data_IF_418803571386
#
_entry.id   IF_418803571386
#
_cell.length_a   1.000
_cell.length_b   1.000
_cell.length_c   1.000
_cell.angle_alpha   90.00
_cell.angle_beta   90.00
_cell.angle_gamma   90.00
#
_symmetry.space_group_name_H-M   'P 1'
#
loop_
_entity.id
_entity.type
_entity.pdbx_description
1 polymer ?
#
# COMPACT_ATOMS: atom_id res chain seq x y z
N UNK A 1 -11.19 -22.88 -1.29
CA UNK A 1 -11.01 -21.57 -0.78
C UNK A 1 -12.53 -21.43 -0.34
N UNK A 2 -12.60 -20.46 0.72
CA UNK A 2 -13.83 -19.73 0.92
C UNK A 2 -13.79 -18.36 1.10
N UNK A 3 -14.06 -17.35 -0.08
CA UNK A 3 -14.19 -16.10 -0.27
C UNK A 3 -15.26 -15.56 1.00
N UNK A 4 -14.89 -14.75 1.54
CA UNK A 4 -15.60 -13.45 2.72
C UNK A 4 -16.16 -12.49 1.82
N UNK A 5 -16.79 -11.87 2.42
CA UNK A 5 -17.38 -10.45 2.29
C UNK A 5 -16.58 -9.41 2.78
N UNK A 6 -16.73 -8.25 2.56
CA UNK A 6 -15.27 -6.87 3.24
C UNK A 6 -16.03 -6.76 4.64
N UNK A 7 -17.91 -7.40 5.32
CA UNK A 7 -18.30 -7.23 6.13
C UNK A 7 -17.81 -8.39 7.00
N UNK A 8 -17.68 -9.39 6.59
CA UNK A 8 -17.07 -10.78 7.03
C UNK A 8 -15.70 -10.54 7.77
N UNK A 9 -14.97 -9.84 6.70
CA UNK A 9 -13.73 -10.03 6.59
C UNK A 9 -13.41 -8.96 7.96
N UNK A 10 -13.94 -7.84 7.61
CA UNK A 10 -13.46 -6.63 8.91
C UNK A 10 -14.23 -7.04 10.65
N UNK A 11 -15.70 -8.06 10.62
CA UNK A 11 -16.03 -8.87 11.56
C UNK A 11 -14.83 -9.59 12.30
N UNK A 12 -13.96 -10.27 11.74
CA UNK A 12 -13.09 -11.28 12.07
C UNK A 12 -11.91 -10.44 12.32
N UNK A 13 -11.58 -9.62 11.69
CA UNK A 13 -10.19 -8.56 12.38
C UNK A 13 -10.74 -7.79 13.85
N UNK A 14 -12.26 -7.41 13.82
CA UNK A 14 -12.62 -7.01 14.88
C UNK A 14 -12.51 -7.67 16.02
N UNK A 15 -13.05 -9.27 15.73
CA UNK A 15 -13.22 -10.43 16.83
C UNK A 15 -11.70 -10.58 17.06
N UNK A 16 -10.69 -10.58 16.27
CA UNK A 16 -9.61 -11.21 16.93
C UNK A 16 -8.62 -9.76 16.98
N UNK A 17 -9.18 -8.77 17.60
CA UNK A 17 -8.71 -7.57 18.14
C UNK A 17 -9.17 -7.64 19.68
N UNK A 18 -10.63 -7.90 19.42
CA UNK A 18 -11.63 -7.67 21.30
C UNK A 18 -11.67 -8.67 21.64
N UNK A 19 -11.51 -9.76 21.24
CA UNK A 19 -11.84 -11.14 21.87
C UNK A 19 -10.39 -11.75 22.28
N UNK A 20 -9.62 -11.93 21.20
CA UNK A 20 -8.07 -12.37 21.61
C UNK A 20 -7.21 -11.26 21.65
N UNK A 21 -7.44 -10.01 21.59
CA UNK A 21 -6.34 -8.78 22.32
C UNK A 21 -5.05 -8.68 21.53
N UNK A 22 -5.22 -9.36 20.10
CA UNK A 22 -4.41 -8.99 19.10
C UNK A 22 -4.29 -7.33 18.67
N UNK A 23 -3.07 -6.71 18.76
CA UNK A 23 -3.10 -5.30 18.18
C UNK A 23 -3.72 -5.24 16.76
N UNK A 24 -4.21 -4.16 16.50
CA UNK A 24 -4.73 -4.26 14.69
C UNK A 24 -3.46 -3.97 14.15
N UNK A 25 -2.79 -3.18 14.79
CA UNK A 25 -1.31 -2.54 13.99
C UNK A 25 -0.28 -4.32 14.02
N UNK A 26 -0.75 -5.27 14.28
CA UNK A 26 0.26 -6.72 14.29
C UNK A 26 -0.62 -7.60 13.32
N UNK A 27 -1.79 -7.11 12.96
CA UNK A 27 -2.95 -7.74 11.97
C UNK A 27 -1.89 -6.82 10.11
N UNK A 28 -2.57 -5.68 10.49
CA UNK A 28 -1.59 -5.20 9.25
C UNK A 28 -0.14 -5.25 8.97
N UNK A 29 1.03 -5.53 10.24
CA UNK A 29 2.37 -5.79 10.21
C UNK A 29 2.19 -7.42 9.21
N UNK A 30 1.16 -8.31 10.04
CA UNK A 30 1.00 -9.68 9.21
C UNK A 30 0.82 -9.71 7.79
N UNK A 31 -0.51 -8.63 7.75
CA UNK A 31 -0.98 -8.59 6.30
C UNK A 31 0.56 -7.92 5.30
N UNK A 32 0.88 -6.84 5.29
CA UNK A 32 1.43 -6.51 4.32
C UNK A 32 2.93 -7.30 4.48
N UNK A 33 3.55 -7.67 5.61
CA UNK A 33 4.79 -8.54 5.32
C UNK A 33 4.48 -9.31 4.66
N UNK A 34 3.71 -10.35 4.61
CA UNK A 34 3.01 -11.65 3.82
C UNK A 34 2.85 -11.56 2.30
N UNK A 35 2.34 -10.20 2.00
CA UNK A 35 2.19 -9.38 1.02
C UNK A 35 3.51 -9.40 0.06
N UNK A 36 4.44 -8.85 0.91
CA UNK A 36 6.25 -8.16 0.47
C UNK A 36 6.47 -10.00 0.33
N UNK A 37 6.59 -10.57 1.03
CA UNK A 37 7.04 -11.87 0.91
C UNK A 37 6.96 -12.84 -0.27
N UNK A 38 5.29 -12.85 -0.41
CA UNK A 38 4.98 -13.51 -1.80
C UNK A 38 5.25 -12.57 -2.97
N UNK A 39 5.42 -11.08 -2.54
CA UNK A 39 5.64 -10.69 -4.39
C UNK A 39 7.35 -10.75 -4.28
N UNK A 40 7.96 -10.69 -3.45
CA UNK A 40 9.73 -10.62 -3.37
C UNK A 40 9.80 -11.90 -3.99
N UNK A 41 9.34 -13.30 -4.20
CA UNK A 41 9.66 -14.25 -4.32
C UNK A 41 9.04 -15.02 -5.69
N UNK A 42 7.73 -13.76 -6.32
CA UNK A 42 7.52 -13.97 -7.40
C UNK A 42 7.77 -12.90 -8.47
N UNK A 43 8.64 -12.07 -7.83
CA UNK A 43 8.49 -10.64 -9.08
C UNK A 43 10.00 -9.55 -8.31
N UNK A 44 10.52 -10.09 -8.13
CA UNK A 44 11.54 -9.71 -7.53
C UNK A 44 13.12 -10.47 -7.25
N UNK A 45 14.20 -10.44 -8.11
CA UNK A 45 15.44 -10.81 -8.55
C UNK A 45 16.54 -10.09 -8.00
N UNK A 46 16.69 -8.69 -7.28
CA UNK A 46 17.47 -7.83 -7.01
C UNK A 46 17.68 -6.13 -7.85
N UNK A 47 18.05 -4.70 -7.30
CA UNK A 47 17.91 -3.57 -7.67
C UNK A 47 16.46 -3.25 -9.03
N UNK A 48 15.46 -4.11 -8.35
CA UNK A 48 14.42 -3.30 -9.21
C UNK A 48 13.98 -1.94 -8.60
N UNK A 49 13.40 -1.31 -9.12
CA UNK A 49 12.77 0.06 -8.66
C UNK A 49 11.03 0.04 -8.36
N UNK A 50 10.48 -0.20 -6.90
CA UNK A 50 9.49 -0.64 -6.84
C UNK A 50 8.61 0.71 -6.67
N UNK A 51 7.44 1.15 -6.92
CA UNK A 51 6.52 2.13 -6.76
C UNK A 51 5.02 1.73 -5.70
N UNK A 52 5.16 2.41 -4.85
CA UNK A 52 3.92 2.02 -4.32
C UNK A 52 2.98 3.07 -3.71
N UNK A 53 1.79 2.61 -4.55
CA UNK A 53 0.88 3.74 -4.45
C UNK A 53 -0.47 3.36 -3.29
N UNK A 54 -0.28 4.59 -2.01
CA UNK A 54 -1.03 3.95 -0.99
C UNK A 54 -1.94 4.85 -0.48
N UNK A 55 -2.63 4.74 -0.35
CA UNK A 55 -4.16 5.28 -0.38
C UNK A 55 -4.18 5.74 1.32
N UNK A 56 -5.62 6.71 1.88
CA UNK A 56 -4.92 7.57 3.65
C UNK A 56 -6.07 6.40 4.09
N UNK A 57 -6.01 4.67 4.34
CA UNK A 57 -7.03 3.84 4.62
C UNK A 57 -5.92 2.68 4.90
N UNK A 58 -6.42 1.46 6.01
CA UNK A 58 -5.52 0.52 6.24
C UNK A 58 -5.25 0.26 5.12
N UNK A 59 -5.39 -0.57 3.51
CA UNK A 59 -5.11 -0.78 2.61
C UNK A 59 -3.67 0.27 2.33
N UNK A 60 -3.16 1.40 2.58
CA UNK A 60 -2.55 2.22 2.63
C UNK A 60 -1.25 2.09 3.31
N UNK A 61 -1.85 1.56 4.78
CA UNK A 61 -1.19 1.07 5.84
C UNK A 61 -0.12 0.00 5.87
N UNK A 62 -0.94 -1.02 4.87
CA UNK A 62 -0.38 -2.42 4.26
C UNK A 62 1.34 -1.67 2.84
N UNK A 63 0.59 -1.17 2.21
CA UNK A 63 1.86 -0.38 1.12
C UNK A 63 2.76 0.26 2.07
N UNK A 64 2.62 0.71 2.98
CA UNK A 64 3.87 1.14 3.97
C UNK A 64 4.48 0.16 4.95
N UNK A 65 3.97 -0.98 5.74
CA UNK A 65 4.77 -2.01 6.08
C UNK A 65 5.42 -2.71 4.76
N UNK A 66 4.93 -3.11 3.27
CA UNK A 66 5.29 -3.53 2.47
C UNK A 66 7.01 -2.70 1.70
N UNK A 67 6.54 -1.51 2.20
CA UNK A 67 7.45 -0.24 1.59
C UNK A 67 8.83 -0.46 2.64
N UNK A 68 8.35 -0.62 3.86
CA UNK A 68 9.81 -0.58 4.75
C UNK A 68 10.33 -2.10 4.62
N UNK A 69 9.63 -3.19 4.59
CA UNK A 69 10.66 -4.31 4.31
C UNK A 69 11.04 -4.54 2.62
N UNK A 70 10.70 -4.05 1.67
CA UNK A 70 11.31 -4.02 0.13
C UNK A 70 12.50 -2.71 0.99
N UNK A 71 12.55 -1.96 1.52
CA UNK A 71 13.49 -0.72 1.67
C UNK A 71 14.37 -1.42 2.65
N UNK A 72 14.43 -2.40 3.43
CA UNK A 72 15.17 -2.95 4.33
C UNK A 72 16.01 -4.27 3.44
N UNK A 73 15.60 -4.64 2.38
CA UNK A 73 16.21 -5.59 1.65
C UNK A 73 16.97 -4.75 0.58
N UNK A 74 16.52 -3.53 0.55
CA UNK A 74 17.39 -2.62 -0.25
C UNK A 74 17.57 -2.59 -1.72
N UNK A 75 15.93 -2.74 -2.12
CA UNK A 75 14.97 -2.54 -3.38
C UNK A 75 15.07 -0.49 -3.00
N UNK A 76 15.13 -0.26 -4.30
CA UNK A 76 14.67 1.09 -4.64
C UNK A 76 13.30 1.31 -4.35
N UNK A 77 12.59 2.08 -3.58
CA UNK A 77 11.46 2.27 -2.93
C UNK A 77 11.08 3.66 -3.01
N UNK A 78 9.92 4.33 -3.46
CA UNK A 78 8.95 5.14 -3.38
C UNK A 78 7.81 5.20 -3.55
N UNK A 79 7.02 5.89 -2.36
CA UNK A 79 5.66 5.81 -2.12
C UNK A 79 5.17 6.89 -2.44
N UNK A 80 3.86 6.82 -2.77
CA UNK A 80 3.26 7.97 -3.26
C UNK A 80 1.87 8.09 -2.82
N UNK A 81 1.55 8.76 -2.11
CA UNK A 81 0.34 8.46 -1.14
C UNK A 81 -0.63 9.43 -2.16
N UNK A 82 -1.98 8.98 -1.96
CA UNK A 82 -3.04 9.35 -2.87
C UNK A 82 -3.94 10.45 -1.71
N UNK A 83 -3.10 11.66 -1.12
CA UNK A 83 -3.62 12.63 -0.17
C UNK A 83 -2.51 13.49 0.06
N UNK A 84 -2.86 13.67 1.80
CA UNK A 84 -1.22 14.25 2.82
C UNK A 84 -1.78 13.10 3.92
N UNK A 85 -0.11 13.29 4.12
CA UNK A 85 0.09 12.50 5.65
C UNK A 85 -0.57 12.89 6.71
N UNK A 86 -1.09 14.21 6.65
CA UNK A 86 -1.93 14.61 7.81
C UNK A 86 -3.10 14.22 7.83
N UNK A 87 -3.78 13.68 6.83
CA UNK A 87 -5.05 12.70 6.55
C UNK A 87 -4.82 11.30 7.42
N UNK A 88 -3.72 10.78 7.38
CA UNK A 88 -3.61 9.51 7.49
C UNK A 88 -3.86 9.15 9.16
N UNK A 89 -4.42 8.25 9.36
CA UNK A 89 -5.06 7.56 10.54
C UNK A 89 -4.97 6.27 11.21
N UNK A 90 -5.35 6.05 12.64
CA UNK A 90 -4.42 4.67 13.19
C UNK A 90 -3.05 4.00 12.76
N UNK A 91 -3.15 3.00 12.19
CA UNK A 91 -2.27 2.13 11.85
C UNK A 91 -1.08 2.31 10.58
N UNK A 92 -2.21 3.22 9.69
CA UNK A 92 -1.17 4.11 8.49
C UNK A 92 -0.58 4.86 8.97
N UNK A 93 -0.64 5.68 10.15
CA UNK A 93 0.62 6.52 10.46
C UNK A 93 1.26 6.16 10.92
N UNK A 94 1.53 4.94 11.74
CA UNK A 94 2.23 4.16 12.26
C UNK A 94 3.00 3.94 11.20
N UNK A 95 2.66 3.07 10.30
CA UNK A 95 3.48 2.63 9.56
C UNK A 95 4.29 3.60 8.20
N UNK A 96 3.41 4.38 8.40
CA UNK A 96 3.89 5.37 7.47
C UNK A 96 5.01 6.28 8.56
N UNK A 97 5.04 6.46 9.70
CA UNK A 97 6.44 7.11 10.43
C UNK A 97 7.20 6.27 10.60
N UNK A 98 7.33 4.94 10.23
CA UNK A 98 8.08 3.58 10.51
C UNK A 98 8.73 3.68 9.55
N UNK A 99 8.32 3.83 8.19
CA UNK A 99 8.90 3.82 7.14
C UNK A 99 9.88 5.20 6.77
N UNK A 100 9.11 5.75 7.40
CA UNK A 100 10.10 7.89 7.29
C UNK A 100 11.61 7.26 8.27
N UNK A 101 11.62 7.04 9.08
CA UNK A 101 12.00 6.30 10.02
C UNK A 101 13.50 5.49 9.29
N UNK A 102 12.82 4.49 8.42
CA UNK A 102 14.20 4.07 7.55
C UNK A 102 14.42 4.97 6.42
N UNK A 103 14.87 6.47 6.55
CA UNK A 103 14.62 7.28 5.18
C UNK A 103 13.78 6.80 3.95
N UNK A 104 12.46 6.01 4.44
CA UNK A 104 11.76 5.90 3.29
C UNK A 104 11.08 7.18 2.12
N UNK A 105 11.19 7.34 1.38
CA UNK A 105 10.70 8.77 0.32
C UNK A 105 9.33 8.60 0.16
N UNK A 106 8.08 9.15 0.91
CA UNK A 106 6.97 9.37 0.03
C UNK A 106 6.55 10.75 -0.38
N UNK A 107 5.87 10.76 -1.56
CA UNK A 107 5.45 11.88 -2.30
C UNK A 107 3.91 11.90 -2.25
N UNK A 108 3.35 12.86 -1.61
CA UNK A 108 2.05 13.70 -1.67
C UNK A 108 1.70 14.30 -2.71
N UNK A 109 0.46 12.76 -3.74
CA UNK A 109 0.04 12.99 -4.17
C UNK A 109 -1.19 14.13 -4.36
N UNK A 110 -1.34 15.35 -4.04
CA UNK A 110 -2.65 16.62 -4.03
C UNK A 110 -3.36 17.08 -4.98
N UNK A 111 -2.50 17.41 -6.22
CA UNK A 111 -2.79 18.20 -7.27
C UNK A 111 -1.83 17.98 -8.16
N UNK A 112 -0.18 18.07 -8.02
CA UNK A 112 1.08 18.18 -9.20
C UNK A 112 1.15 16.12 -9.00
N UNK A 113 0.82 16.06 -10.49
CA UNK A 113 0.99 14.23 -10.68
C UNK A 113 2.29 13.97 -11.69
N UNK A 114 2.94 15.23 -11.79
CA UNK A 114 3.96 14.59 -12.91
C UNK A 114 5.32 13.75 -12.13
N UNK A 115 5.38 13.77 -10.71
CA UNK A 115 6.50 13.09 -9.95
C UNK A 115 5.62 11.68 -9.89
N UNK A 116 4.16 11.32 -9.51
CA UNK A 116 3.68 9.85 -9.86
C UNK A 116 3.93 9.58 -11.32
N UNK A 117 3.58 10.28 -12.05
CA UNK A 117 3.56 9.52 -13.36
C UNK A 117 5.17 9.16 -13.66
N UNK A 118 5.45 9.92 -13.47
CA UNK A 118 7.42 9.72 -13.61
C UNK A 118 8.13 8.55 -13.12
N UNK A 119 7.54 8.09 -11.50
CA UNK A 119 7.64 7.24 -10.56
C UNK A 119 6.75 6.18 -11.47
N UNK A 120 6.03 5.95 -11.70
CA UNK A 120 5.14 4.83 -12.39
C UNK A 120 5.94 4.88 -13.55
N UNK A 121 6.45 5.08 -14.28
CA UNK A 121 7.15 4.54 -15.85
C UNK A 121 8.31 4.30 -15.48
N UNK A 122 9.03 4.52 -14.42
CA UNK A 122 10.62 4.54 -14.15
C UNK A 122 10.57 3.32 -13.24
N UNK A 123 9.49 2.70 -12.52
CA UNK A 123 9.70 1.70 -11.92
C UNK A 123 9.55 0.37 -12.69
N UNK A 124 9.77 -0.82 -11.88
CA UNK A 124 10.10 -1.99 -12.49
C UNK A 124 8.99 -3.10 -12.00
N UNK A 125 8.22 -2.38 -10.91
CA UNK A 125 7.24 -3.24 -10.55
C UNK A 125 6.49 -1.83 -9.37
N UNK A 126 5.34 -2.14 -9.88
CA UNK A 126 4.12 -1.33 -9.00
C UNK A 126 3.16 -2.01 -8.01
N UNK A 127 2.73 -1.57 -6.88
CA UNK A 127 2.27 -1.81 -5.06
C UNK A 127 1.25 -0.90 -5.65
N UNK A 128 -0.22 -1.59 -6.00
CA UNK A 128 -1.85 -0.75 -5.98
C UNK A 128 -1.97 -1.18 -4.01
N UNK A 129 -1.78 0.17 -3.65
CA UNK A 129 -2.65 -0.32 -2.19
C UNK A 129 -3.06 1.11 -1.47
N UNK A 130 -4.18 1.58 -3.13
CA UNK A 130 -4.69 2.55 -3.07
C UNK A 130 -6.22 2.25 -1.92
N UNK A 131 -7.14 1.29 -2.54
CA UNK A 131 -8.05 0.99 -1.99
C UNK A 131 -8.58 -0.34 -1.44
N UNK A 132 -9.03 -0.71 -0.41
CA UNK A 132 -9.29 -2.13 0.45
C UNK A 132 -10.94 -2.72 0.08
N UNK A 133 -11.23 -3.41 0.63
CA UNK A 133 -12.69 -3.67 0.91
C UNK A 133 -13.86 -2.83 1.41
N UNK A 134 -13.18 -1.50 2.04
CA UNK A 134 -13.81 0.08 2.60
C UNK A 134 -14.42 0.56 1.49
N UNK A 135 -14.32 0.82 0.21
CA UNK A 135 -14.45 1.08 -0.91
C UNK A 135 -15.86 1.52 -1.05
N UNK A 136 -17.01 2.31 -0.58
CA UNK A 136 -18.11 2.28 -0.49
C UNK A 136 -18.56 3.77 -1.87
N UNK A 137 -17.20 4.14 -2.71
CA UNK A 137 -18.00 5.49 -3.71
C UNK A 137 -17.26 5.11 -4.60
N UNK A 138 -17.82 5.68 -5.76
CA UNK A 138 -17.21 5.94 -7.49
C UNK A 138 -15.33 6.55 -7.08
N UNK A 139 -14.68 6.20 -7.60
CA UNK A 139 -13.23 6.74 -7.92
C UNK A 139 -13.56 7.61 -8.68
N UNK A 140 -12.51 9.10 -8.51
CA UNK A 140 -13.10 10.35 -8.96
C UNK A 140 -11.55 11.01 -8.41
N UNK A 141 -11.16 11.88 -9.12
CA UNK A 141 -10.35 13.23 -8.48
C UNK A 141 -8.56 12.35 -9.31
N UNK A 142 -8.28 12.31 -8.26
CA UNK A 142 -6.93 12.30 -8.19
C UNK A 142 -6.44 10.94 -8.36
N UNK A 143 -7.58 10.04 -7.42
CA UNK A 143 -7.08 8.53 -7.00
C UNK A 143 -7.65 8.12 -8.83
N UNK A 144 -8.49 8.44 -9.18
CA UNK A 144 -8.67 7.80 -10.82
C UNK A 144 -7.58 8.28 -11.73
N UNK A 145 -6.63 9.19 -11.27
CA UNK A 145 -6.00 9.34 -12.84
C UNK A 145 -4.96 9.13 -12.21
N UNK A 146 -4.47 8.25 -11.11
CA UNK A 146 -3.17 7.75 -10.39
C UNK A 146 -3.24 6.16 -11.07
N UNK A 147 -4.76 6.14 -10.65
CA UNK A 147 -5.14 4.34 -11.29
C UNK A 147 -5.34 4.02 -12.85
N UNK A 148 -5.54 5.14 -13.79
CA UNK A 148 -5.01 5.24 -14.93
C UNK A 148 -4.10 5.19 -15.42
N UNK A 149 -3.20 6.31 -14.59
CA UNK A 149 -1.60 6.09 -15.07
C UNK A 149 -1.00 4.73 -14.49
N UNK A 150 -1.11 3.79 -13.79
CA UNK A 150 -0.81 2.74 -12.96
C UNK A 150 -1.38 1.64 -14.31
N UNK A 151 -2.50 1.76 -14.80
CA UNK A 151 -3.17 0.51 -15.59
C UNK A 151 -2.45 0.28 -16.78
N UNK A 152 -2.21 1.75 -17.17
CA UNK A 152 -1.42 2.19 -18.76
C UNK A 152 -0.04 1.82 -18.40
N UNK A 153 0.47 1.70 -17.21
CA UNK A 153 2.12 1.64 -17.27
C UNK A 153 2.30 0.39 -17.98
N UNK A 154 2.36 -0.93 -18.74
CA UNK A 154 1.98 -1.72 -19.04
C UNK A 154 3.26 -2.45 -18.00
N UNK A 155 3.69 -2.08 -17.05
CA UNK A 155 4.40 -3.05 -15.76
C UNK A 155 3.58 -4.37 -14.89
N UNK A 156 4.26 -4.61 -14.74
CA UNK A 156 3.64 -6.04 -13.28
C UNK A 156 2.78 -4.91 -12.07
N UNK A 157 1.87 -5.05 -11.72
CA UNK A 157 1.04 -4.61 -10.73
C UNK A 157 0.69 -5.80 -9.56
N UNK A 158 0.99 -5.48 -8.41
CA UNK A 158 0.67 -6.08 -7.34
C UNK A 158 -0.76 -5.27 -6.29
N UNK A 159 -1.92 -5.77 -6.50
CA UNK A 159 -2.89 -5.22 -6.07
C UNK A 159 -3.02 -5.53 -4.32
N UNK A 160 -3.04 -5.10 -3.21
CA UNK A 160 -3.09 -5.00 -1.74
C UNK A 160 -4.36 -5.37 -1.92
N UNK A 161 -5.11 -6.48 -1.02
CA UNK A 161 -6.63 -6.74 -0.77
C UNK A 161 -7.31 -7.27 -2.16
N UNK A 162 -7.76 -6.37 -3.08
CA UNK A 162 -8.75 -5.98 -4.32
C UNK A 162 -7.96 -5.24 -5.73
#
# INVERSE_FOLDING_TARGET
MKVLSPQRMARYDEYSITTWGIPSAVLMENAGRNTYRLMKERYLSGGERIAIVCGRGNNGGDGFVIARYALMDGFTVRVYLTGKKADLKGDAVLNMKLFQSLSGRIVECTEKLRSVKTGIRESDLIVDAIFGTGLSKPVGGTEKTIIDEVNGSGKPVIAVDI
#
